data_IF_770547651802
#
_entry.id   IF_770547651802
#
_cell.length_a   1.000
_cell.length_b   1.000
_cell.length_c   1.000
_cell.angle_alpha   90.00
_cell.angle_beta   90.00
_cell.angle_gamma   90.00
#
_symmetry.space_group_name_H-M   'P 1'
#
loop_
_entity.id
_entity.type
_entity.pdbx_description
1 polymer ?
#
# COMPACT_ATOMS: atom_id res chain seq x y z
N UNK A 1 23.35 -10.25 -19.36
CA UNK A 1 22.39 -9.30 -18.98
C UNK A 1 21.22 -10.32 -18.31
N UNK A 2 21.40 -11.68 -17.18
CA UNK A 2 20.67 -12.44 -17.36
C UNK A 2 20.46 -13.28 -15.56
N UNK A 3 20.63 -12.55 -15.24
CA UNK A 3 20.30 -12.85 -13.31
C UNK A 3 20.06 -12.34 -12.53
N UNK A 4 19.64 -10.82 -12.68
CA UNK A 4 18.61 -10.03 -12.02
C UNK A 4 17.25 -10.02 -11.66
N UNK A 5 16.42 -9.06 -10.72
CA UNK A 5 15.16 -9.26 -10.96
C UNK A 5 14.35 -8.66 -12.75
N UNK A 6 15.28 -7.58 -13.05
CA UNK A 6 15.11 -7.45 -14.26
C UNK A 6 14.49 -8.44 -15.81
N UNK A 7 14.98 -10.16 -15.69
CA UNK A 7 15.33 -10.95 -16.24
C UNK A 7 13.96 -11.82 -15.64
N UNK A 8 14.10 -11.72 -14.57
CA UNK A 8 12.80 -12.28 -13.75
C UNK A 8 10.98 -11.69 -14.45
N UNK A 9 11.50 -10.36 -14.70
CA UNK A 9 10.71 -9.29 -15.13
C UNK A 9 10.30 -9.84 -16.54
N UNK A 10 11.05 -10.41 -17.41
CA UNK A 10 11.20 -10.52 -18.56
C UNK A 10 10.16 -11.86 -19.14
N UNK A 11 10.30 -12.77 -18.28
CA UNK A 11 10.37 -13.86 -18.24
C UNK A 11 8.57 -14.03 -18.13
N UNK A 12 8.43 -13.48 -17.34
CA UNK A 12 6.91 -13.58 -16.70
C UNK A 12 6.00 -12.86 -17.51
N UNK A 13 6.99 -11.39 -18.54
CA UNK A 13 5.86 -10.74 -18.95
C UNK A 13 6.77 -10.85 -20.64
N UNK A 14 6.79 -12.09 -21.37
CA UNK A 14 7.04 -12.52 -22.36
C UNK A 14 6.17 -11.77 -23.86
N UNK A 15 5.11 -11.19 -23.93
CA UNK A 15 4.76 -10.44 -24.81
C UNK A 15 4.53 -8.95 -24.19
N UNK A 16 5.06 -8.08 -25.51
CA UNK A 16 5.69 -6.97 -25.34
C UNK A 16 4.40 -6.37 -24.56
N UNK A 17 2.79 -6.53 -25.04
CA UNK A 17 2.01 -6.55 -24.72
C UNK A 17 1.52 -6.57 -22.86
N UNK A 18 2.19 -7.62 -22.56
CA UNK A 18 2.28 -7.67 -21.23
C UNK A 18 2.80 -6.75 -20.16
N UNK A 19 3.91 -6.33 -20.97
CA UNK A 19 4.73 -5.29 -20.16
C UNK A 19 4.31 -4.00 -20.34
N UNK A 20 3.69 -3.77 -21.54
CA UNK A 20 2.87 -2.15 -21.62
C UNK A 20 1.96 -1.93 -20.85
N UNK A 21 0.79 -2.93 -20.41
CA UNK A 21 -0.08 -2.92 -19.13
C UNK A 21 0.28 -2.55 -18.09
N UNK A 22 1.57 -3.39 -17.85
CA UNK A 22 2.23 -3.63 -16.21
C UNK A 22 3.19 -2.17 -15.82
N UNK A 23 3.88 -1.72 -16.98
CA UNK A 23 4.12 -0.29 -17.25
C UNK A 23 3.20 0.91 -17.13
N UNK A 24 2.23 0.92 -17.37
CA UNK A 24 0.73 1.40 -17.40
C UNK A 24 -0.02 1.61 -15.93
N UNK A 25 0.24 0.16 -15.63
CA UNK A 25 -0.95 -0.08 -14.28
C UNK A 25 0.06 0.84 -13.21
N UNK A 26 1.54 0.20 -13.36
CA UNK A 26 2.42 0.38 -11.88
C UNK A 26 2.86 1.35 -11.63
N UNK A 27 3.74 2.26 -12.85
CA UNK A 27 4.41 3.34 -12.76
C UNK A 27 3.16 4.54 -13.42
N UNK A 28 2.14 4.61 -14.13
CA UNK A 28 1.07 5.44 -14.63
C UNK A 28 -0.30 5.18 -13.89
N UNK A 29 -0.39 4.38 -12.56
CA UNK A 29 -1.73 3.92 -12.98
C UNK A 29 -3.28 3.71 -13.67
N UNK A 30 -2.99 3.54 -14.89
CA UNK A 30 -3.72 3.52 -16.37
C UNK A 30 -3.86 2.14 -16.48
N UNK A 31 -5.17 1.92 -16.87
CA UNK A 31 -5.42 0.07 -17.27
C UNK A 31 -6.14 0.77 -18.59
N UNK A 32 -4.69 0.23 -19.49
CA UNK A 32 -4.99 0.20 -21.04
C UNK A 32 -5.34 -1.05 -21.36
N UNK A 33 -5.68 -2.51 -20.67
CA UNK A 33 -5.79 -3.40 -21.40
C UNK A 33 -6.50 -4.12 -22.12
N UNK A 34 -7.85 -3.52 -21.89
CA UNK A 34 -9.01 -3.41 -22.96
C UNK A 34 -8.47 -3.47 -23.84
N UNK A 35 -7.85 -2.30 -24.12
CA UNK A 35 -7.10 -1.91 -25.35
C UNK A 35 -6.17 -2.65 -26.44
N UNK A 36 -6.51 -3.79 -25.88
CA UNK A 36 -5.38 -4.99 -26.31
C UNK A 36 -6.43 -5.21 -27.88
N UNK A 37 -7.66 -5.81 -27.75
CA UNK A 37 -8.28 -6.12 -28.72
C UNK A 37 -9.08 -5.88 -29.35
N UNK A 38 -9.81 -4.55 -28.54
CA UNK A 38 -10.60 -3.34 -29.29
C UNK A 38 -10.19 -1.93 -28.80
N UNK A 39 -11.22 -1.20 -29.50
CA UNK A 39 -11.25 0.19 -28.11
C UNK A 39 -11.62 0.21 -27.03
N UNK A 40 -11.02 0.86 -25.84
CA UNK A 40 -11.40 0.73 -24.64
C UNK A 40 -13.12 0.94 -24.30
N UNK A 41 -13.83 0.19 -24.08
CA UNK A 41 -15.38 0.51 -24.03
C UNK A 41 -15.66 1.74 -23.32
N UNK A 42 -15.27 2.61 -21.91
CA UNK A 42 -15.09 3.21 -20.88
C UNK A 42 -14.83 3.91 -21.04
N UNK A 43 -12.89 3.90 -21.38
CA UNK A 43 -12.14 4.66 -21.51
C UNK A 43 -12.23 5.29 -22.97
N UNK A 44 -10.41 6.04 -22.72
CA UNK A 44 -10.59 6.56 -24.24
C UNK A 44 -9.09 5.71 -25.24
N UNK A 45 -8.81 5.02 -24.56
CA UNK A 45 -8.08 4.32 -25.52
C UNK A 45 -8.02 3.52 -26.15
N UNK A 46 -7.43 3.64 -27.25
CA UNK A 46 -7.63 2.96 -29.05
C UNK A 46 -6.97 2.00 -29.04
N UNK A 47 -7.36 0.96 -29.25
CA UNK A 47 -6.32 -0.58 -29.93
C UNK A 47 -4.99 0.17 -30.82
N UNK A 48 -5.24 0.95 -31.46
CA UNK A 48 -3.85 1.55 -32.46
C UNK A 48 -3.08 2.16 -31.29
N UNK A 49 -3.56 3.06 -29.96
CA UNK A 49 -2.79 3.32 -28.71
C UNK A 49 -1.78 2.41 -27.71
N UNK A 50 -2.77 1.61 -28.11
CA UNK A 50 -2.34 0.45 -26.91
C UNK A 50 -0.82 -0.77 -27.77
N UNK A 51 -1.63 -0.53 -28.48
CA UNK A 51 -0.26 -1.34 -29.80
C UNK A 51 1.17 -0.75 -30.08
N UNK A 52 0.45 1.21 -30.04
CA UNK A 52 2.02 1.56 -30.34
C UNK A 52 2.60 1.69 -28.86
N UNK A 53 2.08 1.79 -27.70
CA UNK A 53 2.79 2.11 -26.88
C UNK A 53 3.12 0.42 -26.14
N UNK A 54 3.11 -0.14 -26.98
CA UNK A 54 3.64 -2.06 -27.08
C UNK A 54 4.62 -2.19 -27.64
N UNK A 55 4.56 -1.39 -28.52
CA UNK A 55 5.72 -1.50 -29.31
C UNK A 55 6.86 -1.05 -28.82
N UNK A 56 7.02 -0.15 -27.47
CA UNK A 56 8.47 0.19 -26.76
C UNK A 56 9.14 -1.32 -25.64
N UNK A 57 7.94 -2.04 -25.98
CA UNK A 57 8.88 -3.15 -25.17
C UNK A 57 8.74 -4.37 -26.30
N UNK A 58 8.84 -4.40 -27.38
CA UNK A 58 9.28 -5.44 -28.31
C UNK A 58 10.54 -5.80 -28.80
N UNK A 59 10.89 -7.26 -28.32
CA UNK A 59 12.36 -7.61 -28.03
C UNK A 59 12.80 -7.57 -29.52
N UNK A 60 14.41 -6.94 -29.79
CA UNK A 60 15.09 -7.44 -30.92
C UNK A 60 14.71 -8.95 -31.22
N UNK A 61 15.11 -9.09 -32.41
CA UNK A 61 15.04 -11.01 -33.16
C UNK A 61 16.19 -10.50 -33.58
N UNK A 62 16.84 -11.93 -33.84
CA UNK A 62 17.83 -11.93 -34.80
C UNK A 62 17.32 -11.91 -35.97
N UNK A 63 18.14 -11.29 -36.63
CA UNK A 63 18.30 -11.23 -38.40
C UNK A 63 18.84 -12.44 -38.94
N UNK A 64 18.24 -12.99 -40.39
CA UNK A 64 18.98 -13.76 -41.12
C UNK A 64 20.56 -13.51 -41.69
N UNK A 65 20.99 -11.99 -41.59
CA UNK A 65 22.39 -11.53 -41.95
C UNK A 65 23.43 -11.36 -40.87
N UNK A 66 23.23 -11.89 -39.62
CA UNK A 66 24.11 -11.75 -38.28
C UNK A 66 23.43 -10.70 -37.86
N UNK A 67 22.82 -10.20 -37.45
CA UNK A 67 22.39 -8.61 -36.42
C UNK A 67 21.11 -9.16 -35.90
N UNK A 68 20.65 -7.86 -35.33
CA UNK A 68 19.37 -7.94 -34.28
C UNK A 68 18.41 -7.05 -35.08
N UNK A 69 17.51 -7.46 -35.25
CA UNK A 69 16.16 -6.53 -35.89
C UNK A 69 15.13 -6.02 -34.83
N UNK A 70 14.79 -4.34 -34.48
CA UNK A 70 13.69 -4.51 -33.50
C UNK A 70 12.33 -5.24 -33.72
N UNK A 71 11.77 -5.63 -32.71
CA UNK A 71 10.98 -6.25 -32.85
C UNK A 71 9.85 -5.79 -32.93
N UNK A 72 8.78 -6.11 -34.06
CA UNK A 72 7.46 -5.86 -34.41
C UNK A 72 6.08 -5.91 -34.04
N UNK A 73 5.26 -5.22 -33.73
CA UNK A 73 3.87 -5.29 -33.51
C UNK A 73 3.15 -5.10 -35.38
N UNK A 74 1.88 -5.66 -35.33
CA UNK A 74 0.64 -5.77 -36.62
C UNK A 74 -0.08 -5.23 -36.18
N UNK A 75 -0.71 -3.84 -36.71
CA UNK A 75 -1.95 -3.73 -36.68
C UNK A 75 -2.96 -4.79 -37.18
N UNK A 76 -4.30 -5.37 -36.43
CA UNK A 76 -5.16 -6.53 -36.68
C UNK A 76 -5.63 -5.94 -38.32
N UNK A 77 -6.34 -6.82 -39.46
CA UNK A 77 -7.18 -6.74 -40.26
C UNK A 77 -6.16 -6.36 -42.10
N UNK A 78 -5.46 -5.06 -41.23
CA UNK A 78 -4.15 -4.25 -42.46
C UNK A 78 -2.88 -5.27 -42.30
N UNK A 79 -2.42 -5.73 -41.05
CA UNK A 79 -1.05 -6.34 -41.18
C UNK A 79 0.26 -5.13 -41.14
N UNK A 80 -0.17 -4.08 -41.44
CA UNK A 80 0.76 -2.77 -41.34
C UNK A 80 1.38 -2.43 -39.99
N UNK A 81 3.12 -2.84 -39.92
CA UNK A 81 3.92 -2.44 -38.75
C UNK A 81 3.32 -0.71 -37.60
N UNK A 82 3.46 -1.37 -36.95
CA UNK A 82 3.07 -0.56 -35.84
C UNK A 82 4.01 -0.15 -35.42
N UNK A 83 4.40 1.64 -34.97
CA UNK A 83 5.16 2.31 -34.98
C UNK A 83 5.40 2.61 -33.43
N UNK A 84 5.96 2.56 -32.63
CA UNK A 84 6.30 2.80 -31.18
C UNK A 84 5.49 4.41 -31.04
N UNK A 85 4.59 4.68 -30.21
CA UNK A 85 4.58 5.73 -30.05
C UNK A 85 4.19 5.96 -27.58
N UNK A 86 4.19 7.37 -27.97
CA UNK A 86 4.25 7.08 -26.25
C UNK A 86 2.81 7.13 -25.92
N UNK A 87 1.76 7.14 -24.98
CA UNK A 87 0.64 7.76 -24.57
C UNK A 87 0.71 9.21 -24.03
N UNK A 88 -0.69 9.46 -24.96
CA UNK A 88 -0.76 10.70 -24.59
C UNK A 88 -1.64 11.35 -23.45
N UNK A 89 -0.77 11.50 -22.70
CA UNK A 89 -1.28 12.23 -21.70
C UNK A 89 -1.81 13.70 -21.17
N UNK A 90 -0.97 14.26 -21.99
CA UNK A 90 -1.00 15.75 -22.18
C UNK A 90 -0.99 16.09 -23.32
N UNK A 91 -2.28 16.57 -24.24
CA UNK A 91 -1.71 16.67 -25.90
C UNK A 91 -1.27 18.49 -25.66
N UNK A 92 -1.21 19.00 -24.56
CA UNK A 92 -0.18 20.45 -24.78
C UNK A 92 1.79 20.08 -23.94
N UNK A 93 1.80 18.73 -24.04
CA UNK A 93 3.21 18.66 -23.50
C UNK A 93 4.22 18.61 -24.64
N UNK A 94 5.17 19.08 -24.46
CA UNK A 94 6.18 19.08 -25.57
C UNK A 94 6.74 18.01 -26.03
N UNK A 95 7.25 17.99 -27.60
CA UNK A 95 7.51 16.89 -28.24
C UNK A 95 8.45 15.76 -27.54
N UNK A 96 8.58 14.40 -27.20
CA UNK A 96 9.77 14.41 -26.23
C UNK A 96 10.74 14.30 -27.38
N UNK A 97 11.73 14.49 -26.22
CA UNK A 97 13.48 14.83 -27.53
C UNK A 97 13.01 13.55 -28.24
N UNK A 98 14.11 13.42 -29.05
CA UNK A 98 14.70 12.33 -30.06
C UNK A 98 15.80 11.38 -29.38
N UNK A 99 15.49 10.73 -29.11
CA UNK A 99 16.78 9.93 -27.96
C UNK A 99 15.99 8.13 -28.10
N UNK A 100 17.44 7.59 -27.60
CA UNK A 100 16.58 5.48 -27.59
C UNK A 100 15.37 5.64 -27.31
N UNK A 101 14.38 4.44 -27.73
CA UNK A 101 13.01 4.44 -27.22
C UNK A 101 13.25 4.10 -25.88
N UNK A 102 14.05 3.74 -24.87
CA UNK A 102 14.18 3.58 -23.05
C UNK A 102 13.75 5.11 -22.51
N UNK A 103 15.09 6.03 -23.29
CA UNK A 103 15.49 7.22 -22.84
C UNK A 103 13.86 7.99 -22.94
N UNK A 104 13.00 7.97 -24.19
CA UNK A 104 11.92 8.54 -24.36
C UNK A 104 10.53 8.24 -23.70
N UNK A 105 10.72 6.97 -23.72
CA UNK A 105 9.51 6.30 -22.48
C UNK A 105 10.08 6.49 -20.59
N UNK A 106 11.00 6.78 -20.44
CA UNK A 106 11.57 7.19 -19.21
C UNK A 106 11.07 8.51 -18.98
N UNK A 107 11.39 9.33 -20.05
CA UNK A 107 11.35 11.09 -19.89
C UNK A 107 9.90 11.05 -19.97
N UNK A 108 8.82 10.21 -21.18
CA UNK A 108 7.72 10.49 -20.65
C UNK A 108 6.87 10.33 -19.32
N UNK A 109 7.39 8.84 -18.59
CA UNK A 109 6.69 8.87 -17.28
C UNK A 109 7.30 10.02 -16.18
N UNK A 110 7.99 10.70 -16.53
CA UNK A 110 9.09 11.57 -15.22
C UNK A 110 8.66 12.95 -15.77
N UNK A 111 8.92 13.32 -16.93
CA UNK A 111 9.19 15.04 -17.38
C UNK A 111 8.05 15.16 -18.70
N UNK A 112 7.34 14.08 -18.98
CA UNK A 112 6.25 14.01 -20.24
C UNK A 112 5.23 15.37 -20.07
N UNK A 113 5.45 16.59 -19.25
CA UNK A 113 4.63 17.23 -18.57
C UNK A 113 3.21 17.33 -18.62
N UNK A 114 3.28 15.99 -17.71
CA UNK A 114 2.45 15.63 -17.09
C UNK A 114 2.53 15.47 -15.65
N UNK A 115 1.53 14.87 -14.61
CA UNK A 115 1.64 14.85 -13.28
C UNK A 115 1.23 13.27 -13.25
N UNK A 116 1.27 12.67 -13.77
CA UNK A 116 0.64 10.87 -13.98
C UNK A 116 1.07 9.82 -13.01
N UNK A 117 2.49 10.33 -12.95
CA UNK A 117 3.55 9.14 -12.17
C UNK A 117 3.48 9.69 -10.63
N UNK A 118 3.35 11.09 -10.45
CA UNK A 118 3.28 11.18 -9.61
C UNK A 118 1.66 11.07 -8.75
N UNK A 119 1.11 11.20 -9.53
CA UNK A 119 -0.97 10.73 -9.40
C UNK A 119 -0.74 9.29 -8.66
N UNK A 120 -0.24 8.55 -9.44
CA UNK A 120 -0.38 7.18 -9.34
C UNK A 120 0.63 7.37 -7.96
N UNK A 121 2.32 7.39 -7.48
CA UNK A 121 2.93 7.28 -6.50
C UNK A 121 1.79 7.66 -5.19
N UNK A 122 1.66 8.83 -5.22
CA UNK A 122 0.86 9.58 -4.27
C UNK A 122 -0.44 8.79 -3.87
N UNK A 123 -1.63 8.34 -4.59
CA UNK A 123 -2.61 7.75 -4.71
C UNK A 123 -2.15 6.17 -4.13
N UNK A 124 -1.23 5.72 -4.13
CA UNK A 124 -0.77 4.02 -3.69
C UNK A 124 -0.05 4.14 -1.95
N UNK A 125 0.76 5.22 -2.17
CA UNK A 125 1.16 5.49 -0.32
C UNK A 125 0.26 5.88 0.48
N UNK A 126 -0.60 6.90 -0.11
CA UNK A 126 -1.69 7.26 0.57
C UNK A 126 -2.91 5.97 1.05
N UNK A 127 -2.78 5.14 -0.05
CA UNK A 127 -3.79 3.86 0.41
C UNK A 127 -3.29 3.09 1.56
N UNK A 128 -2.09 2.37 1.21
CA UNK A 128 -1.06 1.96 1.65
C UNK A 128 -1.12 2.44 3.51
N UNK A 129 -1.12 3.60 3.51
CA UNK A 129 -1.03 3.82 4.95
C UNK A 129 -2.23 4.31 5.26
N UNK A 130 -3.05 4.94 4.80
CA UNK A 130 -4.60 5.24 5.33
C UNK A 130 -5.37 4.20 5.49
N UNK A 131 -4.80 3.41 4.40
CA UNK A 131 -5.81 1.97 4.43
C UNK A 131 -6.98 2.29 3.21
N UNK A 132 -7.29 3.03 2.40
CA UNK A 132 -7.43 3.68 1.53
C UNK A 132 -7.42 4.33 0.36
N UNK A 133 -7.35 4.05 -0.98
CA UNK A 133 -6.96 5.07 -1.90
C UNK A 133 -7.78 6.08 -2.16
N UNK A 134 -7.43 7.52 -2.59
CA UNK A 134 -7.93 8.35 -3.17
C UNK A 134 -8.73 8.08 -4.56
N UNK A 135 -8.14 7.45 -5.15
CA UNK A 135 -8.59 7.08 -6.71
C UNK A 135 -8.65 5.27 -6.24
N UNK A 136 -10.14 5.48 -5.95
CA UNK A 136 -10.67 3.25 -6.04
C UNK A 136 -10.29 2.75 -7.24
N UNK A 137 -9.78 1.60 -6.71
CA UNK A 137 -8.18 1.24 -7.69
C UNK A 137 -7.62 1.98 -7.59
N UNK A 138 -6.25 1.35 -7.32
CA UNK A 138 -5.42 2.34 -7.47
C UNK A 138 -4.41 2.42 -8.65
N UNK A 139 -5.40 1.31 -9.83
CA UNK A 139 -4.05 1.30 -11.30
C UNK A 139 -5.73 1.74 -12.18
N UNK A 140 -6.41 2.59 -11.72
CA UNK A 140 -7.26 2.87 -12.81
C UNK A 140 -7.86 4.40 -12.68
N UNK A 141 -6.64 5.12 -13.09
CA UNK A 141 -7.15 6.60 -13.30
C UNK A 141 -7.51 7.17 -14.14
N UNK A 142 -8.88 6.86 -14.83
CA UNK A 142 -9.48 7.16 -15.83
C UNK A 142 -10.34 8.60 -15.44
N UNK A 143 -11.09 9.16 -16.47
CA UNK A 143 -11.58 10.74 -16.20
C UNK A 143 -12.67 9.94 -15.88
N UNK A 144 -13.97 9.42 -15.64
CA UNK A 144 -14.53 8.78 -15.19
C UNK A 144 -14.53 7.67 -14.07
N UNK A 145 -13.17 8.26 -13.01
CA UNK A 145 -13.03 7.46 -12.09
C UNK A 145 -12.31 8.41 -11.39
N UNK A 146 -12.82 9.73 -11.18
CA UNK A 146 -12.03 11.03 -10.15
C UNK A 146 -11.90 9.94 -8.95
N UNK A 147 -10.52 11.02 -7.96
CA UNK A 147 -10.21 11.10 -6.82
C UNK A 147 -11.54 11.49 -6.11
N UNK A 148 -11.75 10.53 -4.75
CA UNK A 148 -12.92 11.05 -4.05
C UNK A 148 -12.37 12.51 -3.27
N UNK A 149 -11.39 12.94 -3.20
CA UNK A 149 -10.90 14.20 -3.34
C UNK A 149 -10.27 15.02 -4.11
N UNK A 150 -10.00 15.01 -5.35
CA UNK A 150 -9.18 15.78 -6.15
C UNK A 150 -7.83 17.23 -5.78
N UNK A 151 -8.45 17.96 -4.89
CA UNK A 151 -7.32 19.31 -4.20
C UNK A 151 -6.24 18.30 -3.05
N UNK A 152 -6.62 17.08 -2.47
CA UNK A 152 -6.06 16.43 -1.62
C UNK A 152 -4.86 15.54 -2.40
N UNK A 153 -5.58 14.54 -2.83
CA UNK A 153 -4.62 13.45 -4.48
C UNK A 153 -3.37 15.19 -5.34
N UNK A 154 -4.14 16.36 -5.35
CA UNK A 154 -3.03 17.15 -6.19
C UNK A 154 -1.93 17.74 -4.94
N UNK A 155 -2.51 18.02 -3.60
CA UNK A 155 -1.68 18.44 -2.85
C UNK A 155 -0.28 17.63 -2.27
N UNK A 156 -0.78 16.25 -2.55
CA UNK A 156 0.23 15.56 -2.47
C UNK A 156 1.44 15.28 -3.36
N UNK A 157 0.70 15.38 -4.86
CA UNK A 157 1.83 15.44 -5.84
C UNK A 157 2.40 16.40 -5.97
N UNK A 158 1.91 17.72 -5.65
CA UNK A 158 2.71 18.75 -5.51
C UNK A 158 3.87 19.04 -4.33
N UNK A 159 3.51 18.15 -3.27
CA UNK A 159 4.79 17.97 -2.32
C UNK A 159 5.69 17.01 -3.32
N UNK A 160 5.43 16.18 -3.47
CA UNK A 160 6.36 15.22 -4.02
C UNK A 160 7.24 15.53 -5.19
N UNK A 161 6.68 16.34 -5.83
CA UNK A 161 7.58 16.82 -7.08
C UNK A 161 8.39 18.15 -6.68
N UNK A 162 7.68 18.79 -5.27
CA UNK A 162 8.65 20.02 -4.58
C UNK A 162 9.51 19.31 -3.60
N UNK A 163 9.62 17.96 -4.13
CA UNK A 163 10.51 17.55 -3.02
C UNK A 163 11.44 16.77 -3.78
N UNK A 164 11.50 16.67 -4.88
CA UNK A 164 11.97 15.76 -6.00
C UNK A 164 11.84 14.49 -5.90
N UNK A 165 10.76 13.97 -6.01
CA UNK A 165 10.47 12.74 -5.52
C UNK A 165 10.96 11.68 -4.54
N UNK A 166 11.15 12.55 -3.30
CA UNK A 166 11.39 11.79 -2.37
C UNK A 166 10.48 11.71 -1.35
N UNK A 167 10.34 10.16 -1.69
CA UNK A 167 9.29 9.20 -0.93
C UNK A 167 9.23 9.30 0.32
N UNK A 168 10.37 9.72 1.68
CA UNK A 168 10.10 9.79 2.75
C UNK A 168 9.79 10.93 3.13
N UNK A 169 9.90 11.94 2.82
CA UNK A 169 8.86 12.83 2.83
C UNK A 169 7.72 13.19 2.59
N UNK A 170 7.13 12.63 1.27
CA UNK A 170 5.89 12.09 1.40
C UNK A 170 5.13 11.39 2.11
N UNK A 171 5.97 10.29 2.58
CA UNK A 171 5.50 9.53 3.73
C UNK A 171 5.38 10.10 4.74
N UNK A 172 6.49 10.80 5.43
CA UNK A 172 6.18 11.98 6.60
C UNK A 172 4.73 12.93 6.23
N UNK A 173 4.59 13.55 5.66
CA UNK A 173 3.64 14.21 5.26
C UNK A 173 2.62 13.86 5.52
N UNK A 174 2.47 12.21 4.93
CA UNK A 174 0.96 11.53 5.14
C UNK A 174 0.92 11.29 6.51
N UNK A 175 1.95 10.69 7.09
CA UNK A 175 2.27 10.27 8.72
C UNK A 175 1.37 11.16 9.66
N UNK A 176 2.28 12.52 9.25
CA UNK A 176 2.20 13.79 10.39
C UNK A 176 0.69 14.50 9.93
N UNK A 177 0.00 14.06 8.88
CA UNK A 177 -1.70 15.13 8.37
C UNK A 177 -2.76 14.32 9.34
N UNK A 178 -3.83 15.28 9.68
CA UNK A 178 -5.01 14.93 10.39
C UNK A 178 -5.94 13.74 9.80
N UNK A 179 -5.72 13.86 8.12
CA UNK A 179 -6.36 12.59 8.04
C UNK A 179 -5.81 11.26 8.65
N UNK A 180 -4.48 11.18 8.78
CA UNK A 180 -3.74 9.80 9.02
C UNK A 180 -4.21 9.37 10.32
N UNK A 181 -4.37 10.92 11.44
CA UNK A 181 -4.50 10.57 12.99
C UNK A 181 -5.89 10.69 12.77
N UNK A 182 -6.53 10.65 12.19
CA UNK A 182 -8.24 9.87 12.12
C UNK A 182 -8.45 8.54 13.22
N UNK A 183 -9.27 8.83 14.45
CA UNK A 183 -9.43 8.09 15.02
C UNK A 183 -10.33 6.93 14.02
N UNK A 184 -9.85 5.47 14.47
CA UNK A 184 -11.01 4.19 13.97
C UNK A 184 -12.17 3.83 14.29
N UNK A 185 -12.81 4.08 15.48
CA UNK A 185 -13.90 4.36 16.26
C UNK A 185 -15.03 5.39 15.70
N UNK A 186 -15.75 4.73 15.62
CA UNK A 186 -16.92 6.06 15.25
C UNK A 186 -17.16 7.60 16.00
N UNK A 187 -17.29 8.37 15.93
CA UNK A 187 -17.69 9.56 16.77
C UNK A 187 -19.14 8.99 17.53
N UNK A 188 -19.38 9.78 18.92
CA UNK A 188 -20.45 9.79 19.54
C UNK A 188 -21.66 9.70 18.67
N UNK A 189 -22.53 8.96 18.73
CA UNK A 189 -24.28 9.01 17.98
C UNK A 189 -23.81 8.50 16.68
N UNK A 190 -22.65 7.73 16.33
CA UNK A 190 -22.96 7.37 15.01
C UNK A 190 -22.08 6.03 15.23
N UNK A 191 -23.45 5.01 14.10
CA UNK A 191 -22.97 3.84 14.01
C UNK A 191 -22.05 3.56 12.64
N UNK A 192 -21.34 1.95 12.67
CA UNK A 192 -20.32 1.93 11.64
C UNK A 192 -21.09 1.95 10.64
N UNK A 193 -22.56 1.46 10.35
CA UNK A 193 -23.14 1.23 8.86
C UNK A 193 -23.52 2.75 8.48
N UNK A 194 -23.57 3.59 9.36
CA UNK A 194 -24.56 4.76 8.71
C UNK A 194 -23.00 5.87 8.33
N UNK A 195 -21.66 5.25 8.55
CA UNK A 195 -20.76 6.63 8.54
C UNK A 195 -19.98 6.56 7.24
N UNK A 196 -20.67 8.01 6.79
CA UNK A 196 -19.73 8.30 5.03
C UNK A 196 -18.19 8.00 5.00
N UNK A 197 -17.77 7.61 6.43
CA UNK A 197 -16.13 6.96 6.15
C UNK A 197 -16.14 6.01 5.23
N UNK A 198 -17.23 5.03 4.59
CA UNK A 198 -16.85 3.97 3.50
C UNK A 198 -16.58 4.91 2.05
N UNK A 199 -16.93 6.53 1.65
CA UNK A 199 -16.53 6.62 0.73
C UNK A 199 -15.88 8.36 0.96
N UNK A 200 -15.99 9.38 2.13
CA UNK A 200 -15.04 10.57 2.24
C UNK A 200 -13.80 10.24 3.68
N UNK A 201 -13.52 9.35 4.27
CA UNK A 201 -12.20 9.24 4.88
C UNK A 201 -13.04 10.15 6.33
N UNK A 202 -14.04 10.32 6.65
CA UNK A 202 -14.39 10.67 7.98
C UNK A 202 -14.10 9.75 8.81
N UNK A 203 -13.41 8.58 9.18
CA UNK A 203 -12.36 8.42 10.13
C UNK A 203 -11.61 7.04 9.43
N UNK A 204 -10.77 6.81 10.18
CA UNK A 204 -9.57 5.53 9.50
C UNK A 204 -10.59 4.33 9.26
N UNK A 205 -10.32 3.51 7.83
CA UNK A 205 -10.53 2.35 8.01
C UNK A 205 -9.98 1.36 8.82
N UNK A 206 -10.19 0.53 9.63
CA UNK A 206 -9.49 -0.23 10.47
C UNK A 206 -9.45 -1.45 9.23
N UNK A 207 -7.75 -1.69 9.17
CA UNK A 207 -7.14 -2.53 8.38
C UNK A 207 -6.80 -4.34 9.46
N UNK A 208 -6.77 -5.03 8.87
CA UNK A 208 -5.75 -6.28 9.39
C UNK A 208 -4.37 -5.78 8.86
N UNK A 209 -3.73 -6.27 10.47
CA UNK A 209 -2.59 -6.50 9.78
C UNK A 209 -1.68 -7.33 8.77
N UNK A 210 -1.30 -7.14 8.29
CA UNK A 210 -0.15 -8.14 6.93
C UNK A 210 0.19 -9.38 8.42
N UNK A 211 0.85 -10.75 7.54
CA UNK A 211 1.42 -10.95 8.16
C UNK A 211 2.86 -10.91 9.04
N UNK A 212 3.63 -10.53 8.50
CA UNK A 212 4.86 -9.45 8.70
C UNK A 212 5.04 -8.16 9.63
N UNK A 213 3.69 -7.76 9.96
CA UNK A 213 2.95 -6.44 10.42
C UNK A 213 2.53 -7.05 11.85
N UNK A 214 1.84 -8.25 11.86
CA UNK A 214 1.24 -8.64 13.17
C UNK A 214 2.36 -9.27 13.93
N UNK A 215 3.34 -10.12 12.85
CA UNK A 215 4.97 -11.02 13.68
C UNK A 215 5.20 -9.62 14.21
N UNK A 216 5.72 -8.69 13.89
CA UNK A 216 6.45 -7.33 14.60
C UNK A 216 5.58 -6.58 15.90
N UNK A 217 4.23 -6.82 15.31
CA UNK A 217 3.52 -6.30 16.69
C UNK A 217 3.65 -6.80 18.19
N UNK A 218 3.39 -8.46 17.37
CA UNK A 218 3.62 -9.31 18.44
C UNK A 218 4.93 -9.06 19.15
N UNK A 219 6.19 -9.20 18.20
CA UNK A 219 7.62 -9.50 19.20
C UNK A 219 7.84 -8.22 19.99
N UNK A 220 7.92 -6.88 19.30
CA UNK A 220 6.95 -5.69 20.25
C UNK A 220 7.06 -5.72 21.37
N UNK A 221 5.41 -6.88 21.82
CA UNK A 221 5.29 -6.83 23.23
C UNK A 221 6.06 -7.47 23.70
N UNK A 222 6.44 -8.88 23.19
CA UNK A 222 7.03 -9.74 23.89
C UNK A 222 9.11 -9.36 24.15
N UNK A 223 9.03 -8.50 23.21
CA UNK A 223 10.66 -7.71 23.14
C UNK A 223 11.65 -9.19 22.46
N UNK A 224 11.01 -9.61 21.90
CA UNK A 224 12.14 -11.40 21.40
C UNK A 224 11.44 -11.48 20.19
N UNK A 225 12.07 -11.78 19.47
CA UNK A 225 11.50 -12.64 17.60
C UNK A 225 11.14 -13.69 17.74
N UNK A 226 9.81 -14.02 17.13
CA UNK A 226 9.25 -14.91 17.10
C UNK A 226 10.02 -15.73 15.81
N UNK A 227 10.28 -17.12 15.38
CA UNK A 227 10.27 -17.84 14.77
C UNK A 227 10.28 -17.68 13.71
N UNK A 228 10.89 -18.39 12.39
CA UNK A 228 10.77 -17.62 10.76
C UNK A 228 9.91 -17.37 10.29
N UNK A 229 8.84 -18.33 10.74
CA UNK A 229 7.55 -18.85 10.42
C UNK A 229 7.06 -17.55 9.86
N UNK A 230 5.81 -17.08 8.67
CA UNK A 230 5.06 -16.91 8.77
C UNK A 230 4.11 -16.85 9.52
N UNK A 231 3.22 -15.83 10.74
CA UNK A 231 2.09 -15.98 11.24
C UNK A 231 1.10 -16.48 9.85
N UNK A 232 0.08 -17.02 10.12
CA UNK A 232 -1.19 -17.37 9.49
C UNK A 232 -1.68 -16.02 8.36
N UNK A 233 -2.08 -16.20 7.63
CA UNK A 233 -2.22 -15.08 6.42
C UNK A 233 -3.88 -14.91 6.84
N UNK A 234 -4.80 -15.62 7.44
CA UNK A 234 -6.02 -15.42 8.04
C UNK A 234 -6.14 -14.66 9.28
N UNK A 235 -6.35 -13.16 9.48
CA UNK A 235 -6.94 -12.95 10.60
C UNK A 235 -7.36 -13.70 11.91
N UNK A 236 -7.94 -15.00 11.87
CA UNK A 236 -8.78 -15.53 12.75
C UNK A 236 -7.92 -16.57 13.03
N UNK A 237 -6.89 -17.15 11.97
CA UNK A 237 -6.13 -18.13 12.33
C UNK A 237 -4.36 -17.74 13.16
N UNK A 238 -4.75 -16.20 13.21
CA UNK A 238 -3.43 -15.35 13.69
C UNK A 238 -3.93 -14.66 15.00
N UNK A 239 -5.21 -14.67 15.45
CA UNK A 239 -5.86 -15.15 16.41
C UNK A 239 -5.86 -16.13 17.46
N UNK A 240 -6.19 -17.75 16.65
CA UNK A 240 -6.40 -18.30 17.24
C UNK A 240 -4.74 -18.96 17.69
N UNK A 241 -3.45 -18.39 16.87
CA UNK A 241 -2.25 -18.40 16.76
C UNK A 241 -1.80 -17.94 18.23
N UNK A 242 -2.09 -16.87 18.51
CA UNK A 242 -2.14 -15.99 20.15
C UNK A 242 -2.85 -16.69 21.41
N UNK A 243 -3.63 -17.20 20.96
CA UNK A 243 -4.54 -17.95 21.53
C UNK A 243 -3.91 -19.41 22.59
N UNK A 244 -3.29 -20.10 21.23
CA UNK A 244 -3.21 -21.59 21.18
C UNK A 244 -1.38 -21.71 21.71
N UNK A 245 -0.44 -20.43 21.23
CA UNK A 245 0.44 -21.17 21.07
C UNK A 245 0.75 -20.32 22.57
N UNK A 246 1.75 -21.66 23.33
CA UNK A 246 3.01 -21.13 24.23
C UNK A 246 3.40 -20.34 24.35
N UNK A 247 4.39 -19.84 22.82
CA UNK A 247 5.24 -18.83 22.52
C UNK A 247 4.76 -17.62 23.18
N UNK A 248 4.17 -17.24 23.58
CA UNK A 248 3.46 -16.09 23.48
C UNK A 248 3.20 -15.67 25.05
N UNK A 249 2.84 -16.73 25.89
CA UNK A 249 2.85 -17.11 27.21
C UNK A 249 4.01 -17.06 27.80
N UNK A 250 4.95 -18.32 27.25
CA UNK A 250 6.52 -17.47 27.26
C UNK A 250 7.40 -17.10 27.19
N UNK A 251 7.15 -16.18 26.44
CA UNK A 251 7.23 -14.44 26.20
C UNK A 251 7.09 -13.66 26.79
N UNK A 252 5.59 -13.81 27.46
CA UNK A 252 4.94 -12.53 28.15
C UNK A 252 5.56 -13.26 29.88
N UNK A 253 6.10 -14.67 29.99
CA UNK A 253 6.75 -14.93 31.45
C UNK A 253 8.32 -14.30 31.40
N UNK A 254 8.84 -14.47 30.30
CA UNK A 254 10.60 -13.90 30.44
C UNK A 254 10.40 -12.35 30.91
N UNK A 255 11.48 -12.56 32.15
CA UNK A 255 11.80 -11.13 32.21
C UNK A 255 12.66 -10.28 31.28
N UNK A 256 12.32 -8.97 31.42
CA UNK A 256 12.91 -8.12 30.70
C UNK A 256 12.54 -7.91 29.46
N UNK A 257 11.24 -8.56 29.40
CA UNK A 257 10.27 -8.02 27.82
C UNK A 257 9.43 -6.26 28.15
N UNK A 258 8.77 -6.51 27.02
CA UNK A 258 8.16 -5.32 27.11
C UNK A 258 7.25 -4.25 28.02
N UNK A 259 6.78 -5.16 28.50
CA UNK A 259 4.81 -5.45 29.65
C UNK A 259 6.00 -5.17 30.83
N UNK A 260 6.98 -6.20 31.47
CA UNK A 260 7.97 -5.97 32.34
C UNK A 260 8.24 -4.73 32.83
N UNK A 261 8.83 -4.11 31.46
CA UNK A 261 9.59 -2.49 31.75
C UNK A 261 8.38 -1.84 32.10
N UNK A 262 6.64 -1.83 31.35
CA UNK A 262 6.21 -1.13 32.38
C UNK A 262 5.68 -0.79 33.85
N UNK A 263 6.17 -2.34 34.36
CA UNK A 263 6.11 -2.69 35.19
C UNK A 263 7.06 -2.28 36.11
N UNK A 264 8.40 -1.90 35.96
CA UNK A 264 9.30 -1.60 36.52
C UNK A 264 9.65 -0.02 36.52
N UNK A 265 9.20 0.51 35.26
CA UNK A 265 9.29 1.84 34.81
C UNK A 265 8.55 3.08 35.30
N UNK A 266 7.01 2.17 34.87
CA UNK A 266 6.01 3.64 34.97
C UNK A 266 5.18 3.08 36.39
N UNK A 267 5.21 4.61 37.46
CA UNK A 267 4.86 4.25 38.52
C UNK A 267 3.29 4.44 38.48
N UNK A 268 2.05 3.74 39.16
CA UNK A 268 1.31 3.76 39.35
C UNK A 268 0.04 3.13 38.07
N UNK A 269 -0.93 2.49 38.81
CA UNK A 269 -1.76 1.35 38.64
C UNK A 269 -2.62 2.01 36.76
N UNK A 270 -2.81 3.34 36.75
CA UNK A 270 -3.70 4.02 35.57
C UNK A 270 -2.70 4.50 34.55
N UNK A 271 -1.40 4.68 35.01
CA UNK A 271 -0.26 4.95 33.86
C UNK A 271 0.23 3.86 33.53
N UNK A 272 0.00 2.72 33.84
CA UNK A 272 1.03 1.58 33.75
C UNK A 272 -0.32 0.76 32.51
N UNK A 273 -1.94 1.03 32.84
CA UNK A 273 -2.53 0.79 32.13
C UNK A 273 -2.77 1.13 30.79
N UNK A 274 -2.79 2.86 30.87
CA UNK A 274 -2.44 3.63 29.84
C UNK A 274 -1.52 3.37 28.82
N UNK A 275 -0.02 3.02 29.08
CA UNK A 275 1.24 2.41 28.86
C UNK A 275 0.85 1.16 28.01
N UNK A 276 0.31 0.43 28.84
CA UNK A 276 -0.24 -1.08 28.43
C UNK A 276 -0.67 -0.83 26.92
N UNK A 277 -2.01 -0.01 26.98
CA UNK A 277 -2.58 -0.17 25.92
C UNK A 277 -2.16 0.81 24.88
N UNK A 278 -1.46 1.56 24.90
CA UNK A 278 -0.76 2.00 24.19
C UNK A 278 1.18 1.14 23.54
N UNK A 279 1.49 0.30 23.96
CA UNK A 279 1.75 -0.81 23.58
C UNK A 279 1.48 -1.93 22.48
N UNK A 280 0.00 -2.04 23.06
CA UNK A 280 -0.93 -3.73 22.47
C UNK A 280 -1.45 -2.75 21.48
N UNK A 281 -2.32 -1.53 21.67
CA UNK A 281 -3.60 -1.37 20.59
C UNK A 281 -3.26 0.22 20.41
N UNK A 282 -1.71 1.00 20.50
CA UNK A 282 -1.48 2.24 20.14
C UNK A 282 -2.71 2.91 20.16
N UNK A 283 -3.22 2.81 21.31
CA UNK A 283 -4.26 4.16 21.83
C UNK A 283 -4.21 4.12 23.21
N UNK A 284 -4.98 5.06 23.44
CA UNK A 284 -5.49 4.96 25.70
C UNK A 284 -6.19 4.48 25.11
N UNK A 285 -6.63 3.56 26.51
CA UNK A 285 -8.16 2.84 27.29
C UNK A 285 -9.34 3.49 26.94
N UNK A 286 -10.42 3.60 26.69
CA UNK A 286 -11.32 4.10 26.85
C UNK A 286 -11.92 4.37 28.64
N UNK A 287 -12.47 4.94 29.21
CA UNK A 287 -13.33 5.00 30.12
C UNK A 287 -13.94 4.15 30.86
N UNK A 288 -15.01 3.25 29.55
CA UNK A 288 -15.31 1.91 30.07
C UNK A 288 -14.08 0.92 30.28
N UNK A 289 -13.07 1.10 29.59
CA UNK A 289 -11.73 0.03 30.09
C UNK A 289 -11.09 0.13 30.86
N UNK A 290 -11.01 1.47 31.07
CA UNK A 290 -9.98 2.04 32.15
C UNK A 290 -11.00 1.55 33.60
N UNK A 291 -12.13 1.97 33.49
CA UNK A 291 -13.22 1.44 34.59
C UNK A 291 -13.10 -0.24 34.52
N UNK A 292 -12.64 -0.93 33.72
CA UNK A 292 -12.98 -1.93 33.58
C UNK A 292 -11.44 -2.48 34.37
N UNK A 293 -10.90 -2.21 33.55
CA UNK A 293 -9.42 -3.15 34.45
C UNK A 293 -8.45 -2.71 35.20
N UNK A 294 -8.56 -0.78 35.66
CA UNK A 294 -7.90 -0.71 36.65
C UNK A 294 -8.13 -1.34 37.79
N UNK A 295 -8.93 -1.80 38.40
CA UNK A 295 -8.84 -2.43 39.68
C UNK A 295 -8.04 -3.84 39.83
N UNK A 296 -8.22 -4.83 38.87
CA UNK A 296 -7.48 -5.85 38.18
C UNK A 296 -5.80 -6.06 38.26
N UNK A 297 -5.61 -4.73 37.91
CA UNK A 297 -3.85 -3.78 38.02
C UNK A 297 -3.58 -3.74 39.90
N UNK A 298 -4.44 -2.96 40.26
CA UNK A 298 -4.09 -2.63 41.73
C UNK A 298 -4.33 -3.47 42.15
N UNK A 299 -4.93 -4.85 42.41
CA UNK A 299 -5.30 -6.19 42.99
C UNK A 299 -3.42 -6.73 42.66
N UNK A 300 -3.41 -7.18 41.57
CA UNK A 300 -2.41 -7.89 41.16
C UNK A 300 -1.32 -7.19 40.75
N UNK A 301 -1.30 -6.18 41.16
CA UNK A 301 0.29 -6.00 40.46
C UNK A 301 1.42 -5.95 38.81
N UNK A 302 2.57 -6.35 39.32
CA UNK A 302 2.87 -6.74 37.80
C UNK A 302 2.45 -8.26 37.11
N UNK A 303 1.74 -8.90 38.03
CA UNK A 303 1.35 -10.38 37.59
C UNK A 303 0.26 -10.09 36.57
N UNK A 304 -0.90 -8.46 37.08
CA UNK A 304 -1.54 -8.42 36.04
C UNK A 304 -1.52 -7.92 34.75
N UNK A 305 0.06 -7.16 34.80
CA UNK A 305 0.01 -6.69 33.59
C UNK A 305 -0.01 -7.53 31.95
N UNK A 306 1.23 -9.10 32.65
CA UNK A 306 0.89 -9.77 31.84
C UNK A 306 -0.36 -10.37 31.14
N UNK A 307 -0.89 -10.69 32.26
CA UNK A 307 -2.57 -11.44 32.05
C UNK A 307 -3.21 -10.63 31.10
N UNK A 308 -3.24 -8.96 31.31
CA UNK A 308 -4.14 -8.00 30.82
C UNK A 308 -3.34 -7.90 29.52
N UNK A 309 -2.20 -8.25 29.40
CA UNK A 309 -1.26 -7.79 27.74
C UNK A 309 -1.67 -8.75 26.67
N UNK A 310 -2.05 -9.98 27.52
CA UNK A 310 -2.48 -11.36 26.42
C UNK A 310 -3.92 -10.85 26.46
N UNK A 311 -4.94 -10.47 27.50
CA UNK A 311 -6.06 -10.27 27.08
C UNK A 311 -6.19 -9.46 25.79
N UNK A 312 -5.48 -8.42 25.77
CA UNK A 312 -5.32 -7.74 24.77
C UNK A 312 -5.08 -7.95 23.44
N UNK A 313 -3.75 -8.91 23.65
CA UNK A 313 -3.42 -9.08 22.18
C UNK A 313 -4.50 -10.47 21.82
N UNK A 314 -5.15 -10.86 22.49
CA UNK A 314 -6.22 -11.95 22.19
C UNK A 314 -7.51 -11.45 21.84
N UNK A 315 -7.59 -9.98 22.22
CA UNK A 315 -8.36 -9.71 21.85
C UNK A 315 -9.00 -9.15 20.16
N UNK A 316 -10.18 -8.99 19.57
CA UNK A 316 -10.72 -8.56 18.33
C UNK A 316 -10.10 -7.30 17.96
N UNK A 317 -9.28 -6.59 18.52
CA UNK A 317 -8.60 -5.49 17.97
C UNK A 317 -7.28 -5.29 17.81
N UNK A 318 -6.62 -6.70 18.25
CA UNK A 318 -5.07 -6.85 18.12
C UNK A 318 -5.26 -7.31 16.86
N UNK A 319 -4.34 -7.17 15.81
CA UNK A 319 -4.65 -7.56 14.74
C UNK A 319 -5.47 -7.38 13.99
N UNK A 320 -6.63 -6.34 13.87
CA UNK A 320 -8.43 -6.38 13.66
C UNK A 320 -8.53 -7.28 12.44
N UNK A 321 -9.79 -8.37 13.84
CA UNK A 321 -10.57 -8.79 13.11
C UNK A 321 -12.26 -7.76 13.00
N UNK A 322 -11.88 -6.73 12.72
CA UNK A 322 -13.05 -5.58 12.93
C UNK A 322 -13.12 -5.35 11.03
#
# INVERSE_FOLDING_TARGET
LGGGEAGGFVSRHNDPRDRAEYVGRTLLGLSIGCARCHDHPMDRWQQREHLAFSAYFADARPNPEGGMMAGKLFLPGTGKAVQPALLQLNPAAPAAPQRRPGDELAWSILDGGHDQFGRNVANRFFGILVGKHLIDAPDDHRLSNPAIHGALLDALVREFERTDGDLRKLIRTIVTSRVYALASQPGEGRALATDPAARYLARREARPLTPAQFKRAVESVLGDELPQEPPPESPLSRQLYVLNSGLIQDGLAKPGNSVAAIGDFVAGPALQLRALFRLVLSRDPNPNEAKAFLPTLQKQGATGLGDLAFALMAGREFGSLR
#
